data_IF_050396218545
#
_entry.id   IF_050396218545
#
_cell.length_a   1.000
_cell.length_b   1.000
_cell.length_c   1.000
_cell.angle_alpha   90.00
_cell.angle_beta   90.00
_cell.angle_gamma   90.00
#
_symmetry.space_group_name_H-M   'P 1'
#
loop_
_entity.id
_entity.type
_entity.pdbx_description
1 polymer ?
#
# COMPACT_ATOMS: atom_id res chain seq x y z
N UNK A 1 -21.40 5.56 -13.34
CA UNK A 1 -21.07 4.62 -13.45
C UNK A 1 -21.12 4.16 -11.91
N UNK A 2 -22.09 2.90 -11.30
CA UNK A 2 -21.85 3.02 -9.97
C UNK A 2 -20.63 2.04 -9.50
N UNK A 3 -19.32 3.15 -7.94
CA UNK A 3 -18.68 2.48 -7.91
C UNK A 3 -18.46 1.11 -7.24
N UNK A 4 -19.62 0.80 -7.25
CA UNK A 4 -19.83 -1.13 -6.85
C UNK A 4 -19.36 -2.31 -7.82
N UNK A 5 -18.87 -2.01 -8.92
CA UNK A 5 -17.84 -2.53 -10.11
C UNK A 5 -16.29 -2.35 -9.92
N UNK A 6 -16.18 -1.89 -8.92
CA UNK A 6 -14.69 -1.44 -8.73
C UNK A 6 -14.20 -1.99 -7.09
N UNK A 7 -14.84 -2.79 -6.71
CA UNK A 7 -15.20 -2.95 -5.14
C UNK A 7 -15.98 -4.78 -4.92
N UNK A 8 -15.72 -5.15 -6.34
CA UNK A 8 -15.70 -6.65 -6.62
C UNK A 8 -14.96 -7.43 -5.93
N UNK A 9 -15.64 -8.51 -4.51
CA UNK A 9 -14.15 -9.42 -4.16
C UNK A 9 -13.15 -10.26 -5.28
N UNK A 10 -13.62 -10.37 -6.55
CA UNK A 10 -12.66 -10.96 -7.47
C UNK A 10 -11.45 -9.84 -8.08
N UNK A 11 -11.59 -8.90 -7.29
CA UNK A 11 -10.67 -7.61 -7.91
C UNK A 11 -9.80 -7.36 -6.59
N UNK A 12 -8.90 -8.47 -5.75
CA UNK A 12 -8.37 -8.24 -4.47
C UNK A 12 -7.20 -8.62 -4.88
N UNK A 13 -6.22 -7.65 -5.63
CA UNK A 13 -4.73 -7.59 -5.69
C UNK A 13 -4.44 -7.76 -4.10
N UNK A 14 -4.24 -7.52 -2.97
CA UNK A 14 -3.22 -7.72 -1.93
C UNK A 14 -4.19 -9.04 -0.92
N UNK A 15 -4.65 -9.51 -1.41
CA UNK A 15 -4.59 -11.49 -1.62
C UNK A 15 -3.76 -12.23 -0.92
N UNK A 16 -2.75 -11.77 -2.43
CA UNK A 16 -1.71 -12.89 -2.17
C UNK A 16 -0.39 -12.87 -1.51
N UNK A 17 -0.24 -11.41 -0.85
CA UNK A 17 0.08 -10.79 0.10
C UNK A 17 -0.30 -10.51 1.62
N UNK A 18 -1.53 -11.18 1.51
CA UNK A 18 -2.60 -11.28 2.76
C UNK A 18 -1.11 -12.28 3.90
N UNK A 19 -0.83 -12.84 3.82
CA UNK A 19 0.23 -13.80 4.81
C UNK A 19 0.76 -13.61 5.25
N UNK A 20 1.71 -12.42 4.22
CA UNK A 20 2.89 -11.75 5.08
C UNK A 20 3.14 -10.72 5.30
N UNK A 21 1.64 -9.65 5.07
CA UNK A 21 1.35 -8.71 6.09
C UNK A 21 0.73 -9.61 7.36
N UNK A 22 0.07 -10.49 7.44
CA UNK A 22 0.01 -10.88 9.06
C UNK A 22 0.80 -11.27 9.61
N UNK A 23 1.65 -11.95 9.28
CA UNK A 23 3.35 -12.36 9.56
C UNK A 23 4.19 -11.11 10.31
N UNK A 24 3.86 -9.93 9.80
CA UNK A 24 4.50 -8.74 9.77
C UNK A 24 3.86 -7.79 10.62
N UNK A 25 2.49 -8.28 10.79
CA UNK A 25 1.85 -7.43 12.25
C UNK A 25 2.01 -8.27 13.34
N UNK A 26 1.76 -9.54 13.30
CA UNK A 26 1.58 -10.49 14.39
C UNK A 26 2.59 -10.31 15.52
N UNK A 27 3.75 -10.43 15.22
CA UNK A 27 5.24 -10.20 15.85
C UNK A 27 5.52 -8.93 16.19
N UNK A 28 4.48 -7.59 16.33
CA UNK A 28 5.10 -6.82 16.62
C UNK A 28 3.97 -5.41 17.28
N UNK A 29 4.56 -4.41 18.11
CA UNK A 29 3.86 -3.62 18.31
C UNK A 29 3.67 -2.38 17.47
N UNK A 30 2.33 -2.36 16.84
CA UNK A 30 2.42 -1.30 15.44
C UNK A 30 1.47 -0.79 15.43
N UNK A 31 1.47 0.16 14.31
CA UNK A 31 0.40 1.07 13.85
C UNK A 31 -0.09 0.49 12.47
N UNK A 32 -1.38 0.21 11.96
CA UNK A 32 -1.34 -0.03 10.38
C UNK A 32 -2.39 0.90 9.70
N UNK A 33 -1.56 1.68 8.91
CA UNK A 33 -2.79 2.28 7.85
C UNK A 33 -2.54 2.24 6.44
N UNK A 34 -4.13 1.83 6.20
CA UNK A 34 -4.48 0.91 4.88
C UNK A 34 -4.68 1.78 3.97
N UNK A 35 -4.80 1.08 2.66
CA UNK A 35 -5.50 1.79 1.24
C UNK A 35 -6.98 1.21 1.60
N UNK A 36 -8.03 2.12 0.85
CA UNK A 36 -9.38 1.92 1.04
C UNK A 36 -9.58 0.65 -0.17
N UNK A 37 -8.73 0.72 -1.15
CA UNK A 37 -9.43 -0.63 -1.88
C UNK A 37 -8.46 -1.83 -2.04
N UNK A 38 -9.26 -2.65 -2.44
CA UNK A 38 -8.18 -4.35 -2.55
C UNK A 38 -8.10 -4.58 -1.29
N UNK A 39 -8.72 -4.51 -0.26
CA UNK A 39 -8.55 -5.15 1.18
C UNK A 39 -9.56 -5.89 1.85
N UNK A 40 -10.55 -6.29 0.87
CA UNK A 40 -11.87 -7.11 1.18
C UNK A 40 -11.69 -8.34 1.76
N UNK A 41 -10.70 -9.31 1.83
CA UNK A 41 -9.84 -10.34 2.73
C UNK A 41 -9.71 -9.76 4.14
N UNK A 42 -9.47 -8.91 4.75
CA UNK A 42 -8.95 -8.24 5.88
C UNK A 42 -10.52 -7.87 6.54
N UNK A 43 -11.38 -7.53 5.95
CA UNK A 43 -12.82 -7.08 6.27
C UNK A 43 -13.31 -7.98 7.04
N UNK A 44 -14.24 -7.67 8.35
CA UNK A 44 -15.10 -8.96 9.11
C UNK A 44 -16.39 -9.06 7.96
N UNK A 45 -16.59 -10.12 8.26
CA UNK A 45 -17.47 -11.26 7.18
C UNK A 45 -18.98 -10.14 6.97
N UNK A 46 -19.32 -9.82 8.09
CA UNK A 46 -20.64 -8.40 8.16
C UNK A 46 -20.41 -7.22 7.23
N UNK A 47 -18.94 -6.72 7.28
CA UNK A 47 -18.65 -6.25 6.89
C UNK A 47 -19.25 -5.30 5.40
N UNK A 48 -20.26 -4.49 5.18
CA UNK A 48 -21.13 -3.92 3.91
C UNK A 48 -20.25 -2.54 2.87
N UNK A 49 -19.56 -1.98 4.07
CA UNK A 49 -18.78 -1.08 3.20
C UNK A 49 -17.91 -1.20 2.36
N UNK A 50 -17.57 -0.66 1.25
CA UNK A 50 -16.91 -0.47 0.12
C UNK A 50 -15.09 -0.04 0.39
N UNK A 51 -14.73 0.11 1.50
CA UNK A 51 -13.55 0.93 1.77
C UNK A 51 -13.07 0.40 3.24
N UNK A 52 -11.63 0.50 3.51
CA UNK A 52 -11.50 0.52 4.87
C UNK A 52 -11.85 2.16 5.31
N UNK A 53 -12.08 2.04 6.58
CA UNK A 53 -11.94 2.76 7.72
C UNK A 53 -11.51 2.80 9.30
N UNK A 54 -11.74 4.04 9.85
CA UNK A 54 -11.19 4.13 10.93
C UNK A 54 -11.94 3.09 12.21
N UNK A 55 -13.27 2.70 11.66
CA UNK A 55 -14.09 1.69 12.86
C UNK A 55 -13.45 0.16 12.57
N UNK A 56 -12.46 0.05 12.03
CA UNK A 56 -12.32 -1.01 11.86
C UNK A 56 -10.97 -1.25 13.14
N UNK A 57 -11.35 -1.92 14.30
CA UNK A 57 -10.29 -1.94 15.33
C UNK A 57 -8.97 -2.12 15.27
N UNK A 58 -8.51 -2.96 14.40
CA UNK A 58 -6.99 -3.05 14.18
C UNK A 58 -6.37 -2.26 13.15
N UNK A 59 -7.05 -1.21 12.68
CA UNK A 59 -6.59 -0.59 11.58
C UNK A 59 -6.42 1.46 12.26
N UNK A 60 -5.41 1.85 12.08
CA UNK A 60 -5.21 3.30 12.97
C UNK A 60 -5.89 4.23 11.85
N UNK A 61 -5.75 3.95 10.86
CA UNK A 61 -5.77 4.91 9.50
C UNK A 61 -6.41 4.52 8.73
N UNK A 62 -7.20 4.98 7.72
CA UNK A 62 -7.86 4.52 6.21
C UNK A 62 -8.64 5.36 5.98
N UNK A 63 -8.93 6.01 4.82
CA UNK A 63 -9.23 7.25 3.96
C UNK A 63 -9.32 6.84 2.78
N UNK A 64 -10.24 7.52 2.10
CA UNK A 64 -10.55 7.62 0.54
C UNK A 64 -9.58 8.30 0.03
N UNK A 65 -9.18 9.51 0.66
CA UNK A 65 -8.32 10.51 0.09
C UNK A 65 -7.11 10.11 -0.31
N UNK A 66 -6.69 8.99 -1.64
CA UNK A 66 -5.22 8.46 -1.92
C UNK A 66 -4.22 9.86 -1.80
N UNK A 67 -3.28 9.14 -1.71
CA UNK A 67 -1.94 10.10 -1.22
C UNK A 67 -1.73 10.52 0.27
N UNK A 68 -2.79 10.33 1.21
CA UNK A 68 -2.20 10.68 2.38
C UNK A 68 -1.81 10.15 3.37
N UNK A 69 -2.19 8.38 3.18
CA UNK A 69 -1.21 7.88 4.13
C UNK A 69 0.08 7.93 4.47
N UNK A 70 0.38 7.95 3.76
CA UNK A 70 2.51 7.82 3.88
C UNK A 70 2.28 9.32 4.61
N UNK A 71 1.80 10.46 4.68
CA UNK A 71 2.38 12.01 5.12
C UNK A 71 1.89 11.29 6.96
N UNK A 72 0.59 10.61 6.97
CA UNK A 72 -0.11 10.78 8.54
C UNK A 72 0.95 9.18 8.82
N UNK A 73 1.62 8.38 8.19
CA UNK A 73 2.53 7.49 8.91
C UNK A 73 3.57 7.94 9.39
N UNK A 74 4.16 9.13 8.80
CA UNK A 74 5.30 10.22 8.58
C UNK A 74 4.85 10.88 10.36
N UNK A 75 4.52 10.93 10.27
CA UNK A 75 3.45 12.18 11.26
C UNK A 75 3.58 10.56 12.95
N UNK A 76 3.09 9.78 12.70
CA UNK A 76 3.11 8.73 13.53
C UNK A 76 4.15 8.12 14.12
N UNK A 77 5.03 8.23 13.10
CA UNK A 77 6.58 7.51 12.92
C UNK A 77 7.08 8.44 14.01
N UNK A 78 7.22 9.76 13.82
CA UNK A 78 7.74 10.61 14.82
C UNK A 78 7.37 10.84 16.00
N UNK A 79 6.07 10.46 16.29
CA UNK A 79 5.57 10.19 17.91
C UNK A 79 5.07 9.69 18.45
N UNK A 80 5.86 7.93 17.75
CA UNK A 80 5.76 6.50 18.44
C UNK A 80 6.94 6.09 17.61
N UNK A 81 8.16 6.82 18.24
CA UNK A 81 9.27 6.25 17.35
C UNK A 81 9.55 4.42 17.60
N UNK A 82 9.63 4.07 18.79
CA UNK A 82 9.32 2.63 19.32
C UNK A 82 8.49 1.49 18.64
N UNK A 83 7.23 1.91 17.99
CA UNK A 83 6.31 1.17 17.30
C UNK A 83 7.01 0.99 16.19
N UNK A 84 6.27 0.01 15.00
CA UNK A 84 6.54 -0.22 14.04
C UNK A 84 5.36 0.55 13.47
N UNK A 85 5.35 1.03 11.89
CA UNK A 85 4.57 2.08 11.29
C UNK A 85 4.08 1.28 9.61
N UNK A 86 3.26 0.06 9.95
CA UNK A 86 2.59 -0.55 8.76
C UNK A 86 1.93 0.35 7.70
N UNK A 87 2.42 0.69 6.21
CA UNK A 87 1.50 1.39 5.56
C UNK A 87 1.25 0.45 4.26
N UNK A 88 0.22 0.05 3.81
CA UNK A 88 -0.24 0.01 2.52
C UNK A 88 -0.70 0.60 1.76
N UNK A 89 -0.29 0.84 0.53
CA UNK A 89 -0.65 1.76 -0.79
C UNK A 89 -0.55 0.72 -1.42
N UNK A 90 -1.61 1.56 -2.82
CA UNK A 90 -1.24 0.98 -4.36
C UNK A 90 -0.72 1.84 -5.20
N UNK A 91 0.19 0.93 -6.07
CA UNK A 91 1.29 1.75 -6.62
C UNK A 91 1.09 2.68 -7.85
N UNK A 92 -0.45 3.28 -7.75
CA UNK A 92 -0.91 4.05 -8.42
C UNK A 92 -1.09 5.53 -7.67
N UNK A 93 -0.41 5.01 -6.04
CA UNK A 93 -0.86 6.01 -5.34
C UNK A 93 0.96 7.30 -5.04
N UNK A 94 1.96 6.06 -5.48
CA UNK A 94 3.54 6.50 -5.91
C UNK A 94 3.46 7.66 -6.83
N UNK A 95 2.50 7.95 -8.00
CA UNK A 95 2.18 9.64 -8.49
C UNK A 95 1.77 10.74 -7.84
N UNK A 96 1.12 10.42 -6.81
CA UNK A 96 0.52 11.38 -6.30
C UNK A 96 1.54 12.24 -5.34
N UNK A 97 1.12 13.80 -5.38
CA UNK A 97 2.52 14.83 -5.01
C UNK A 97 2.41 14.32 -4.00
N UNK A 98 1.39 13.97 -2.50
CA UNK A 98 1.90 14.23 -1.04
C UNK A 98 2.43 12.53 -0.46
N UNK A 99 1.99 11.43 -1.82
CA UNK A 99 3.43 10.20 -1.55
C UNK A 99 4.35 10.66 -1.61
N UNK A 100 4.90 11.13 -2.52
CA UNK A 100 6.50 11.81 -3.14
C UNK A 100 7.07 12.17 -2.40
N UNK A 101 6.36 13.51 -1.71
CA UNK A 101 7.08 14.36 -0.75
C UNK A 101 7.21 13.21 0.62
N UNK A 102 6.41 12.55 1.27
CA UNK A 102 6.46 11.75 2.10
C UNK A 102 7.69 10.84 2.29
N UNK A 103 7.78 10.32 0.67
CA UNK A 103 8.97 9.40 0.72
C UNK A 103 10.14 9.64 0.59
N UNK A 104 10.50 11.06 0.07
CA UNK A 104 11.90 11.70 0.29
C UNK A 104 12.31 12.42 2.14
N UNK A 105 10.90 13.16 1.89
CA UNK A 105 10.74 13.37 3.79
C UNK A 105 11.08 12.09 5.08
N UNK A 106 10.62 11.25 4.90
CA UNK A 106 10.62 9.90 4.97
C UNK A 106 12.05 9.34 5.55
N UNK A 107 12.36 9.15 4.20
CA UNK A 107 14.21 8.87 3.79
C UNK A 107 15.23 9.63 4.52
N UNK A 108 15.34 11.25 4.15
CA UNK A 108 15.74 12.45 4.76
C UNK A 108 15.94 12.12 6.48
N UNK A 109 14.78 11.76 6.98
CA UNK A 109 14.84 11.71 8.37
C UNK A 109 15.11 10.69 8.88
N UNK A 110 15.16 9.70 8.18
CA UNK A 110 15.52 8.08 8.22
C UNK A 110 14.58 7.71 9.38
N UNK A 111 13.25 7.97 9.19
CA UNK A 111 12.33 6.78 10.11
C UNK A 111 12.44 5.62 9.74
N UNK A 112 13.40 5.05 9.99
CA UNK A 112 13.27 3.56 10.43
C UNK A 112 12.55 2.46 10.73
N UNK A 113 11.66 2.95 11.32
CA UNK A 113 10.67 2.24 12.21
C UNK A 113 9.01 2.02 11.16
N UNK A 114 9.60 2.95 9.99
CA UNK A 114 8.22 2.79 8.75
C UNK A 114 8.42 1.20 7.85
N UNK A 115 7.27 0.69 7.39
CA UNK A 115 6.97 -0.25 6.66
C UNK A 115 6.42 -0.05 5.71
N UNK A 116 6.85 0.04 4.55
CA UNK A 116 6.17 0.71 3.22
C UNK A 116 5.49 -0.76 2.63
N UNK A 117 4.49 -1.71 2.35
CA UNK A 117 3.98 -2.29 1.53
C UNK A 117 3.42 -1.34 0.71
N UNK A 118 3.65 -1.49 -1.01
CA UNK A 118 2.98 -1.36 -2.17
C UNK A 118 2.38 -2.39 -3.10
N UNK A 119 1.08 -2.47 -3.33
CA UNK A 119 0.94 -3.17 -4.02
C UNK A 119 0.80 -2.73 -5.27
N UNK A 120 2.03 -3.40 -5.99
CA UNK A 120 1.82 -3.11 -7.58
C UNK A 120 1.50 -3.87 -8.54
N UNK A 121 0.37 -3.53 -8.80
CA UNK A 121 -0.63 -4.44 -9.72
C UNK A 121 -0.96 -4.04 -11.13
N UNK A 122 -0.13 -2.60 -11.22
CA UNK A 122 -0.21 -2.61 -12.88
C UNK A 122 -1.88 -2.02 -12.87
N UNK A 123 -2.13 -1.40 -11.63
CA UNK A 123 -3.81 -0.81 -12.12
C UNK A 123 -4.01 0.34 -11.60
N UNK A 124 -4.83 1.25 -12.35
CA UNK A 124 -5.22 2.30 -11.54
C UNK A 124 -6.91 2.80 -11.93
N UNK A 125 -7.36 3.57 -12.09
CA UNK A 125 -8.60 4.02 -12.10
C UNK A 125 -8.87 4.49 -13.51
N UNK A 126 -7.95 4.64 -14.41
CA UNK A 126 -7.79 5.09 -15.61
C UNK A 126 -7.42 3.80 -16.97
N UNK A 127 -7.11 2.67 -15.61
CA UNK A 127 -6.80 1.90 -16.43
C UNK A 127 -5.41 1.04 -16.42
N UNK A 128 -4.62 0.54 -17.66
CA UNK A 128 -3.25 -0.07 -16.81
C UNK A 128 -2.13 0.98 -16.92
N UNK A 129 -1.37 0.98 -15.34
CA UNK A 129 -0.79 2.36 -14.78
C UNK A 129 0.51 2.52 -15.49
N UNK A 130 1.23 1.31 -16.13
CA UNK A 130 2.49 1.86 -17.04
C UNK A 130 1.99 2.46 -17.79
N UNK A 131 0.69 2.06 -18.89
CA UNK A 131 0.82 2.70 -19.99
C UNK A 131 -0.16 4.26 -20.12
N UNK A 132 -0.29 4.44 -18.56
CA UNK A 132 -0.64 5.97 -17.94
C UNK A 132 0.47 6.50 -17.93
N UNK A 133 0.60 6.38 -16.89
CA UNK A 133 2.07 7.45 -15.94
C UNK A 133 2.71 5.72 -15.15
N UNK A 134 4.10 5.07 -15.66
CA UNK A 134 4.61 4.13 -14.75
C UNK A 134 5.13 5.14 -13.47
N UNK A 135 5.33 4.63 -12.63
CA UNK A 135 5.42 4.78 -11.29
C UNK A 135 7.22 4.95 -10.86
N UNK A 136 7.79 5.75 -10.84
CA UNK A 136 9.57 6.20 -10.98
C UNK A 136 9.76 5.33 -8.87
N UNK A 137 10.07 4.14 -9.45
CA UNK A 137 10.93 3.59 -7.99
C UNK A 137 12.40 3.92 -7.77
N UNK A 138 13.03 5.08 -8.01
CA UNK A 138 13.99 5.13 -7.69
C UNK A 138 13.95 6.17 -6.76
N UNK A 139 13.08 6.90 -6.67
CA UNK A 139 12.36 7.57 -5.45
C UNK A 139 12.93 7.20 -4.17
N UNK A 140 13.14 6.15 -4.12
CA UNK A 140 13.33 5.64 -2.85
C UNK A 140 14.78 5.38 -2.62
N UNK A 141 15.50 5.31 -4.02
CA UNK A 141 16.97 6.10 -3.68
C UNK A 141 17.58 7.06 -3.67
N UNK A 142 18.46 7.49 -2.13
CA UNK A 142 19.63 5.84 -1.88
C UNK A 142 18.80 5.70 -0.36
N UNK A 143 18.03 6.40 0.06
CA UNK A 143 17.33 6.65 1.50
C UNK A 143 16.78 5.16 1.96
N UNK A 144 16.04 4.68 0.98
CA UNK A 144 14.91 3.43 1.16
C UNK A 144 16.12 1.90 1.33
N UNK A 145 15.65 0.93 2.26
CA UNK A 145 16.06 -0.25 1.87
C UNK A 145 14.68 -1.18 1.12
N UNK A 146 15.14 -1.35 -0.43
CA UNK A 146 14.09 -1.76 -1.11
C UNK A 146 14.02 -3.52 -1.83
N UNK A 147 12.66 -4.03 -1.27
CA UNK A 147 12.55 -5.15 -1.21
C UNK A 147 11.43 -5.41 -2.04
N UNK A 148 11.91 -6.29 -3.23
CA UNK A 148 10.81 -6.93 -4.31
C UNK A 148 10.73 -8.27 -4.08
N UNK A 149 9.14 -8.50 -4.04
CA UNK A 149 8.75 -9.24 -3.36
C UNK A 149 7.81 -9.92 -4.56
N UNK A 150 8.01 -11.24 -5.03
CA UNK A 150 7.43 -12.00 -6.33
C UNK A 150 6.96 -13.41 -5.60
N UNK A 151 7.19 -13.67 -4.57
CA UNK A 151 6.71 -14.76 -3.92
C UNK A 151 5.99 -14.97 -2.94
N UNK A 152 5.67 -13.86 -2.40
CA UNK A 152 4.33 -13.95 -1.60
C UNK A 152 4.98 -14.17 0.06
N UNK A 153 6.43 -14.43 0.22
CA UNK A 153 6.79 -14.86 1.01
C UNK A 153 7.36 -14.49 2.39
N UNK A 154 7.08 -14.84 3.35
CA UNK A 154 7.62 -13.72 4.35
C UNK A 154 9.34 -14.11 4.88
N UNK A 155 9.85 -15.09 4.76
CA UNK A 155 11.21 -15.45 4.64
C UNK A 155 12.21 -14.85 3.76
N UNK A 156 11.54 -14.38 2.50
CA UNK A 156 12.77 -13.77 1.43
C UNK A 156 12.74 -11.78 1.69
N UNK A 157 11.92 -11.51 3.28
CA UNK A 157 12.11 -10.35 3.11
C UNK A 157 13.35 -9.59 3.67
N UNK A 158 14.32 -9.14 3.30
CA UNK A 158 15.64 -8.46 4.00
C UNK A 158 15.54 -7.36 4.30
N UNK A 159 14.77 -6.92 5.57
CA UNK A 159 15.09 -5.53 6.04
C UNK A 159 15.91 -5.08 6.75
N UNK A 160 16.33 -3.91 6.17
CA UNK A 160 17.71 -3.12 6.98
C UNK A 160 16.64 -2.55 8.07
N UNK A 161 17.59 -2.71 9.46
CA UNK A 161 17.09 -2.22 10.60
C UNK A 161 17.41 -0.65 10.83
N UNK A 162 18.38 -0.26 9.56
CA UNK A 162 18.88 1.32 9.98
C UNK A 162 18.53 1.89 8.69
N UNK A 163 17.28 1.74 7.87
CA UNK A 163 16.86 2.83 6.94
C UNK A 163 15.35 2.42 7.35
N UNK A 164 14.65 3.43 7.00
CA UNK A 164 13.15 2.56 6.23
C UNK A 164 12.57 2.02 5.53
N UNK A 165 11.93 0.75 5.07
CA UNK A 165 12.06 -0.56 4.08
C UNK A 165 10.71 0.10 3.43
N UNK A 166 10.64 -0.45 2.05
CA UNK A 166 9.93 -0.85 1.25
C UNK A 166 10.02 -1.59 0.31
N UNK A 167 8.53 -1.98 0.35
CA UNK A 167 8.20 -3.72 -0.14
C UNK A 167 7.19 -3.52 -1.58
N UNK A 168 8.17 -3.80 -2.49
CA UNK A 168 7.03 -3.89 -3.53
C UNK A 168 6.29 -5.21 -3.72
N UNK A 169 5.70 -5.28 -3.60
CA UNK A 169 4.91 -6.40 -4.16
C UNK A 169 4.25 -6.62 -5.67
N UNK A 170 4.73 -7.24 -6.42
CA UNK A 170 4.52 -7.27 -7.56
C UNK A 170 3.25 -9.08 -7.67
N UNK A 171 2.09 -7.86 -7.61
CA UNK A 171 1.02 -8.49 -7.31
C UNK A 171 0.30 -8.49 -8.65
N UNK A 172 -0.91 -9.31 -9.30
CA UNK A 172 -1.74 -9.17 -10.68
C UNK A 172 -2.95 -9.16 -10.43
N UNK A 173 -3.40 -7.98 -10.52
CA UNK A 173 -4.68 -7.93 -10.79
C UNK A 173 -5.37 -8.72 -11.62
N UNK A 174 -6.86 -9.72 -11.26
CA UNK A 174 -7.16 -10.53 -11.85
C UNK A 174 -8.30 -9.62 -12.72
N UNK A 175 -7.55 -9.25 -13.58
CA UNK A 175 -8.13 -9.07 -15.02
C UNK A 175 -9.21 -8.10 -15.02
N UNK A 176 -9.33 -6.80 -15.70
CA UNK A 176 -10.41 -5.90 -15.99
C UNK A 176 -10.23 -6.40 -17.73
N UNK A 177 -10.80 -7.11 -18.27
CA UNK A 177 -10.75 -7.37 -19.76
C UNK A 177 -10.31 -5.73 -20.29
N UNK A 178 -9.00 -5.57 -20.95
CA UNK A 178 -8.87 -4.50 -21.89
C UNK A 178 -9.86 -3.99 -22.75
N UNK A 179 -10.83 -5.04 -22.73
CA UNK A 179 -11.99 -3.79 -23.76
C UNK A 179 -12.51 -2.95 -23.46
N UNK A 180 -12.38 -2.72 -21.77
CA UNK A 180 -13.60 -1.82 -21.56
C UNK A 180 -12.79 -0.84 -20.68
N UNK A 181 -11.94 -0.42 -21.26
CA UNK A 181 -10.84 0.89 -20.55
C UNK A 181 -10.69 1.65 -22.25
N UNK A 182 -11.89 2.27 -22.90
CA UNK A 182 -10.97 2.62 -23.96
C UNK A 182 -11.23 4.10 -23.21
N UNK A 183 -10.18 4.67 -23.23
CA UNK A 183 -9.71 6.68 -22.76
C UNK A 183 -10.52 7.34 -23.95
N UNK A 184 -11.81 7.54 -23.71
CA UNK A 184 -12.25 8.66 -24.49
C UNK A 184 -11.83 9.99 -24.20
N UNK A 185 -10.93 10.27 -25.02
CA UNK A 185 -10.03 11.77 -25.23
C UNK A 185 -11.27 12.99 -25.45
#
# INVERSE_FOLDING_TARGET
MSCKRLHDKSYNSVKPLYNVLLKLIQNSDYRLIGKPYGMYDFYPKDYNNVGLDSSIDWIDYADFTLGNSLGIAEGIAIAEPDKKIFVLISDSQLNMGNTLEAIVSIGFLNLKNIILAVDYNDSCSKGVLSEVLEPNLNIFKPNWNIIYNKTYEYNDLKFDKNKPNVIIFDTIKNVYPKSDYKIKV
#
